data_IF_281285768563
#
_entry.id   IF_281285768563
#
_cell.length_a   1.000
_cell.length_b   1.000
_cell.length_c   1.000
_cell.angle_alpha   90.00
_cell.angle_beta   90.00
_cell.angle_gamma   90.00
#
_symmetry.space_group_name_H-M   'P 1'
#
loop_
_entity.id
_entity.type
_entity.pdbx_description
1 polymer ?
#
# COMPACT_ATOMS: atom_id res chain seq x y z
N UNK A 1 3.71 -18.57 -1.16
CA UNK A 1 4.24 -17.79 -2.14
C UNK A 1 3.09 -17.45 -3.13
N UNK A 2 2.62 -16.54 -3.21
CA UNK A 2 1.82 -15.90 -4.64
C UNK A 2 0.72 -14.65 -4.15
N UNK A 3 0.34 -13.58 -5.11
CA UNK A 3 0.06 -12.90 -5.59
C UNK A 3 -0.45 -11.05 -4.35
N UNK A 4 1.27 -11.13 -4.43
CA UNK A 4 1.71 -9.93 -4.07
C UNK A 4 2.37 -9.10 -5.50
N UNK A 5 3.06 -9.75 -6.05
CA UNK A 5 3.80 -9.58 -7.66
C UNK A 5 2.57 -9.81 -8.59
N UNK A 6 1.60 -10.29 -8.55
CA UNK A 6 1.15 -10.51 -9.51
C UNK A 6 -0.25 -9.50 -9.54
N UNK A 7 -0.23 -8.50 -7.94
CA UNK A 7 -0.53 -7.70 -7.72
C UNK A 7 -0.53 -6.21 -8.28
N UNK A 8 0.68 -6.07 -7.79
CA UNK A 8 1.84 -4.87 -8.36
C UNK A 8 1.75 -5.02 -9.88
N UNK A 9 1.98 -6.39 -10.70
CA UNK A 9 1.26 -6.09 -12.16
C UNK A 9 0.24 -5.64 -12.83
N UNK A 10 -1.13 -6.18 -11.48
CA UNK A 10 -2.37 -5.82 -12.56
C UNK A 10 -2.25 -4.26 -12.08
N UNK A 11 -2.45 -3.95 -10.96
CA UNK A 11 -1.72 -2.43 -10.66
C UNK A 11 -1.02 -1.69 -11.61
N UNK A 12 0.48 -2.09 -12.23
CA UNK A 12 0.71 -1.11 -12.96
C UNK A 12 0.28 -0.97 -14.55
N UNK A 13 -0.60 -1.99 -14.67
CA UNK A 13 -1.59 -2.18 -15.74
C UNK A 13 -2.42 -0.91 -15.90
N UNK A 14 -3.06 -0.12 -15.01
CA UNK A 14 -4.40 0.22 -14.29
C UNK A 14 -3.75 1.74 -15.30
N UNK A 15 -4.51 1.90 -15.89
CA UNK A 15 -4.37 3.13 -16.88
C UNK A 15 -4.83 4.74 -15.30
N UNK A 16 -6.05 4.27 -14.81
CA UNK A 16 -6.03 5.12 -13.51
C UNK A 16 -6.49 4.33 -12.28
N UNK A 17 -5.49 4.30 -11.66
CA UNK A 17 -5.74 3.87 -10.34
C UNK A 17 -6.15 4.36 -9.13
N UNK A 18 -7.54 3.97 -8.53
CA UNK A 18 -7.95 4.54 -7.66
C UNK A 18 -7.63 4.31 -6.09
N UNK A 19 -8.42 5.02 -5.27
CA UNK A 19 -7.95 4.77 -3.60
C UNK A 19 -8.43 3.32 -2.66
N UNK A 20 -9.12 2.83 -3.35
CA UNK A 20 -9.56 1.43 -3.59
C UNK A 20 -8.23 0.33 -4.22
N UNK A 21 -7.47 0.37 -5.38
CA UNK A 21 -7.00 0.02 -5.47
C UNK A 21 -5.59 0.37 -4.68
N UNK A 22 -4.83 1.56 -4.77
CA UNK A 22 -3.60 2.01 -3.44
C UNK A 22 -4.03 1.41 -2.08
N UNK A 23 -5.16 1.10 -1.49
CA UNK A 23 -5.25 0.71 -0.17
C UNK A 23 -5.40 -0.82 -0.40
N UNK A 24 -5.38 -1.50 -1.27
CA UNK A 24 -5.61 -2.73 -1.18
C UNK A 24 -3.80 -3.09 -1.07
N UNK A 25 -3.15 -2.42 -2.12
CA UNK A 25 -1.49 -2.91 -2.10
C UNK A 25 -1.22 -2.54 -0.95
N UNK A 26 -1.40 -1.18 -0.50
CA UNK A 26 -0.64 -0.71 1.11
C UNK A 26 -0.46 -2.00 1.82
N UNK A 27 -2.08 -2.91 2.21
CA UNK A 27 -2.34 -3.57 3.17
C UNK A 27 -1.71 -4.58 2.76
N UNK A 28 -1.78 -5.25 1.09
CA UNK A 28 -0.90 -6.60 1.40
C UNK A 28 1.01 -6.22 1.18
N UNK A 29 1.23 -5.22 0.91
CA UNK A 29 2.41 -4.88 1.03
C UNK A 29 2.95 -4.89 2.55
N UNK A 30 2.11 -4.57 3.71
CA UNK A 30 1.99 -4.85 5.00
C UNK A 30 2.24 -5.91 5.50
N UNK A 31 0.75 -6.89 5.10
CA UNK A 31 1.03 -7.78 5.45
C UNK A 31 2.23 -8.30 4.93
N UNK A 32 2.97 -8.46 4.18
CA UNK A 32 3.89 -9.13 3.53
C UNK A 32 5.34 -8.96 3.87
N UNK A 33 5.32 -7.41 4.95
CA UNK A 33 6.29 -7.07 5.46
C UNK A 33 7.25 -6.60 4.98
N UNK A 34 6.75 -5.79 3.51
CA UNK A 34 6.79 -4.60 2.92
C UNK A 34 6.66 -3.21 3.13
N UNK A 35 6.82 -2.72 4.52
CA UNK A 35 6.70 -1.68 4.29
C UNK A 35 7.17 -0.65 3.87
N UNK A 36 8.19 -0.32 3.69
CA UNK A 36 9.14 0.47 2.45
C UNK A 36 8.21 0.44 1.51
N UNK A 37 7.67 -0.57 0.87
CA UNK A 37 6.99 -0.61 -0.74
C UNK A 37 5.31 0.42 -0.41
N UNK A 38 4.84 -0.31 0.84
CA UNK A 38 3.79 0.55 1.21
C UNK A 38 3.95 1.68 1.27
N UNK A 39 4.57 2.35 2.10
CA UNK A 39 5.28 3.79 2.41
C UNK A 39 5.58 4.53 0.88
N UNK A 40 6.14 3.99 0.00
CA UNK A 40 6.69 4.94 -1.17
C UNK A 40 5.09 5.21 -2.10
N UNK A 41 4.10 3.72 -1.88
CA UNK A 41 3.01 3.70 -2.90
C UNK A 41 1.63 4.68 -2.24
N UNK A 42 2.25 5.19 -0.77
CA UNK A 42 0.91 5.65 -0.10
C UNK A 42 1.43 7.63 -0.10
N UNK A 43 2.81 7.28 -0.48
CA UNK A 43 3.50 8.70 -0.94
C UNK A 43 3.29 9.00 -2.61
N UNK A 44 2.95 8.28 -3.47
CA UNK A 44 2.34 8.37 -4.84
C UNK A 44 0.64 8.35 -5.18
N UNK A 45 0.20 8.33 -3.86
CA UNK A 45 -1.22 8.49 -3.92
C UNK A 45 -1.53 10.03 -4.12
N UNK A 46 -1.89 10.83 -4.97
CA UNK A 46 -2.67 12.46 -4.84
C UNK A 46 -4.15 12.11 -4.57
N UNK A 47 -4.65 11.19 -3.83
CA UNK A 47 -5.92 11.77 -2.93
C UNK A 47 -5.46 10.38 -1.89
N UNK A 48 -4.94 11.08 -1.15
CA UNK A 48 -4.74 10.28 0.54
C UNK A 48 -6.27 10.74 1.11
N UNK A 49 -6.57 8.94 1.63
CA UNK A 49 -8.34 9.03 2.05
C UNK A 49 -7.61 8.36 3.78
N UNK A 50 -8.66 8.61 4.57
CA UNK A 50 -8.58 8.30 5.77
C UNK A 50 -8.06 7.27 6.13
N UNK A 51 -8.70 6.07 5.31
CA UNK A 51 -8.21 4.69 5.33
C UNK A 51 -7.08 4.36 5.18
N UNK A 52 -5.99 5.07 3.86
CA UNK A 52 -4.78 4.55 3.76
C UNK A 52 -4.05 4.90 4.76
N UNK A 53 -4.42 6.46 5.35
CA UNK A 53 -3.78 7.34 6.59
C UNK A 53 -3.75 6.26 7.64
N UNK A 54 -4.65 5.89 8.30
CA UNK A 54 -4.91 4.63 9.42
C UNK A 54 -4.00 3.61 8.83
N UNK A 55 -3.71 2.71 8.00
CA UNK A 55 -3.43 1.57 7.46
C UNK A 55 -1.51 2.21 7.81
N UNK A 56 -1.10 3.74 7.14
CA UNK A 56 0.31 3.89 7.25
C UNK A 56 0.89 3.82 8.52
N UNK A 57 -0.43 4.71 9.41
CA UNK A 57 -0.61 4.58 11.32
C UNK A 57 0.04 3.28 11.88
N UNK A 58 -0.88 2.52 11.59
CA UNK A 58 -0.54 0.60 12.13
C UNK A 58 0.96 0.33 11.09
N UNK A 59 1.32 0.63 9.98
CA UNK A 59 2.53 0.19 9.63
C UNK A 59 3.58 0.30 10.56
N UNK A 60 3.87 1.88 10.75
CA UNK A 60 4.93 2.55 11.29
C UNK A 60 4.97 1.98 13.00
N UNK A 61 3.65 1.88 13.46
CA UNK A 61 3.29 1.48 15.23
C UNK A 61 3.98 0.02 14.81
N UNK A 62 3.78 -1.24 13.72
CA UNK A 62 4.30 -2.22 13.51
C UNK A 62 5.93 -2.15 13.69
N UNK A 63 6.15 -1.60 12.52
CA UNK A 63 7.93 -1.09 12.36
C UNK A 63 8.67 -1.00 13.68
N UNK A 64 8.00 0.00 14.52
CA UNK A 64 8.67 0.57 15.27
C UNK A 64 9.29 1.77 15.55
N UNK A 65 9.03 2.40 14.64
CA UNK A 65 9.31 3.72 14.08
C UNK A 65 8.88 4.72 14.80
N UNK A 66 7.70 4.61 15.87
CA UNK A 66 7.06 5.43 16.79
C UNK A 66 7.10 4.95 18.12
#
# INVERSE_FOLDING_TARGET
IGRIDDAELIFNTLVEANSISYQLLIKRYVACGRAEDSERLFEEMFQRTIISTNTMISVYSKSGEI
#
